data_IF_824795785442
#
_entry.id   IF_824795785442
#
_cell.length_a   1.000
_cell.length_b   1.000
_cell.length_c   1.000
_cell.angle_alpha   90.00
_cell.angle_beta   90.00
_cell.angle_gamma   90.00
#
_symmetry.space_group_name_H-M   'P 1'
#
loop_
_entity.id
_entity.type
_entity.pdbx_description
1 polymer ?
#
# COMPACT_ATOMS: atom_id res chain seq x y z
N UNK A 1 33.55 26.12 3.96
CA UNK A 1 33.28 24.56 3.17
C UNK A 1 32.34 23.79 3.23
N UNK A 2 31.79 24.41 2.00
CA UNK A 2 30.19 24.42 1.63
C UNK A 2 30.01 22.54 1.60
N UNK A 3 29.41 22.06 2.39
CA UNK A 3 29.19 20.43 1.98
C UNK A 3 27.71 20.29 1.22
N UNK A 4 28.21 20.43 -0.41
CA UNK A 4 27.13 19.86 -1.23
C UNK A 4 26.50 18.37 -1.11
N UNK A 5 25.23 18.46 -0.28
CA UNK A 5 24.91 17.11 -0.75
C UNK A 5 24.15 16.98 -2.22
N UNK A 6 24.82 16.64 -2.95
CA UNK A 6 24.09 16.35 -4.17
C UNK A 6 23.04 14.52 -3.99
N UNK A 7 21.97 15.47 -4.01
CA UNK A 7 20.70 14.18 -3.78
C UNK A 7 21.21 13.40 -5.25
N UNK A 8 21.46 12.32 -5.11
CA UNK A 8 21.37 11.58 -6.26
C UNK A 8 20.21 11.33 -6.93
N UNK A 9 19.18 12.41 -7.94
CA UNK A 9 18.29 11.89 -8.45
C UNK A 9 18.65 10.47 -9.34
N UNK A 10 18.18 9.41 -8.42
CA UNK A 10 17.82 8.45 -9.23
C UNK A 10 17.25 8.11 -10.49
N UNK A 11 17.26 7.79 -11.67
CA UNK A 11 16.53 8.06 -12.70
C UNK A 11 15.99 6.59 -12.73
N UNK A 12 14.97 6.77 -12.34
CA UNK A 12 13.97 5.31 -12.36
C UNK A 12 14.09 4.69 -13.85
N UNK A 13 14.59 3.41 -14.20
CA UNK A 13 14.47 2.79 -15.66
C UNK A 13 13.31 2.22 -15.46
N UNK A 14 12.67 2.66 -16.37
CA UNK A 14 11.32 2.27 -16.70
C UNK A 14 11.19 1.30 -17.94
N UNK A 15 10.51 0.23 -18.08
CA UNK A 15 9.96 -0.78 -19.13
C UNK A 15 8.94 -0.79 -19.66
N UNK A 16 8.17 -0.43 -20.79
CA UNK A 16 6.91 -0.79 -20.87
C UNK A 16 6.36 -1.48 -22.19
N UNK A 17 5.67 -2.50 -21.62
CA UNK A 17 5.48 -3.33 -22.55
C UNK A 17 3.91 -3.46 -22.97
N UNK A 18 3.19 -4.53 -23.44
CA UNK A 18 1.97 -4.72 -23.87
C UNK A 18 1.52 -6.23 -22.51
N UNK A 19 0.36 -6.52 -22.69
CA UNK A 19 -0.42 -8.23 -22.12
C UNK A 19 -0.05 -8.76 -23.52
N UNK A 20 0.17 -10.03 -23.60
CA UNK A 20 0.62 -10.92 -24.55
C UNK A 20 1.60 -10.52 -25.66
N UNK A 21 2.61 -9.94 -25.15
CA UNK A 21 3.87 -9.20 -26.56
C UNK A 21 4.80 -10.35 -25.92
N UNK A 22 5.35 -10.86 -27.34
CA UNK A 22 6.77 -11.05 -27.72
C UNK A 22 7.77 -10.06 -27.64
N UNK A 23 9.45 -10.19 -26.46
CA UNK A 23 10.01 -9.22 -26.50
C UNK A 23 11.20 -9.72 -26.76
N UNK A 24 12.54 -9.65 -27.27
CA UNK A 24 14.19 -10.06 -27.04
C UNK A 24 14.09 -9.81 -25.83
N UNK A 25 15.00 -10.85 -25.10
CA UNK A 25 15.09 -10.62 -23.59
C UNK A 25 16.56 -9.05 -23.58
N UNK A 26 17.07 -9.06 -24.80
CA UNK A 26 17.99 -7.62 -24.32
C UNK A 26 16.61 -6.33 -24.75
N UNK A 27 15.77 -6.51 -25.05
CA UNK A 27 15.08 -5.59 -24.69
C UNK A 27 14.41 -5.26 -23.20
N UNK A 28 15.17 -6.06 -22.06
CA UNK A 28 14.50 -5.92 -20.87
C UNK A 28 16.02 -5.68 -19.99
N UNK A 29 17.29 -5.52 -20.60
CA UNK A 29 18.47 -5.54 -19.89
C UNK A 29 18.31 -4.26 -19.15
N UNK A 30 17.43 -3.20 -19.24
CA UNK A 30 17.68 -1.81 -18.58
C UNK A 30 16.86 -2.26 -17.16
N UNK A 31 16.53 -3.09 -17.16
CA UNK A 31 15.28 -3.47 -15.60
C UNK A 31 15.46 -5.59 -15.34
N UNK A 32 16.67 -6.19 -15.41
CA UNK A 32 17.02 -6.91 -15.31
C UNK A 32 16.41 -7.18 -13.65
N UNK A 33 16.77 -6.46 -12.89
CA UNK A 33 16.57 -7.40 -11.34
C UNK A 33 14.91 -7.37 -11.61
N UNK A 34 13.99 -6.78 -12.06
CA UNK A 34 12.80 -6.98 -11.79
C UNK A 34 12.43 -8.27 -12.88
N UNK A 35 12.82 -8.62 -13.91
CA UNK A 35 12.79 -9.50 -14.82
C UNK A 35 13.44 -10.70 -13.87
N UNK A 36 14.55 -10.85 -13.00
CA UNK A 36 15.13 -12.02 -12.44
C UNK A 36 13.97 -12.21 -11.09
N UNK A 37 13.02 -11.38 -10.64
CA UNK A 37 12.21 -11.75 -9.68
C UNK A 37 11.16 -12.31 -10.25
N UNK A 38 10.57 -11.84 -11.14
CA UNK A 38 9.32 -12.59 -11.87
C UNK A 38 9.15 -13.43 -13.22
N UNK A 39 10.36 -13.96 -13.66
CA UNK A 39 10.43 -14.52 -14.80
C UNK A 39 10.73 -16.00 -14.60
N UNK A 40 9.53 -16.59 -15.33
CA UNK A 40 8.64 -17.92 -15.21
C UNK A 40 8.29 -18.01 -13.38
N UNK A 41 7.67 -17.32 -13.33
CA UNK A 41 7.49 -17.95 -11.84
C UNK A 41 5.74 -17.92 -12.04
N UNK A 42 4.79 -18.55 -10.98
CA UNK A 42 3.35 -18.41 -11.34
C UNK A 42 2.96 -17.17 -10.28
N UNK A 43 1.92 -16.60 -10.69
CA UNK A 43 1.55 -15.32 -9.17
C UNK A 43 1.28 -16.57 -8.13
N UNK A 44 1.07 -17.52 -8.09
CA UNK A 44 1.11 -18.81 -6.94
C UNK A 44 2.35 -18.09 -5.75
N UNK A 45 3.42 -18.57 -7.17
CA UNK A 45 4.98 -18.82 -6.20
C UNK A 45 5.38 -16.84 -5.87
N UNK A 46 5.01 -16.13 -7.01
CA UNK A 46 5.29 -14.64 -6.54
C UNK A 46 4.24 -14.04 -5.23
N UNK A 47 3.37 -14.67 -4.53
CA UNK A 47 2.97 -14.25 -3.66
C UNK A 47 3.25 -15.16 -2.51
N UNK A 48 3.84 -16.71 -2.28
CA UNK A 48 4.34 -17.05 -1.15
C UNK A 48 6.28 -16.40 -1.10
N UNK A 49 6.16 -15.82 -2.18
CA UNK A 49 7.72 -15.09 -2.04
C UNK A 49 7.61 -13.65 -1.41
N UNK A 50 6.52 -13.45 -0.95
CA UNK A 50 6.01 -12.20 -0.68
C UNK A 50 6.27 -10.80 -1.56
N UNK A 51 6.25 -11.56 -2.84
CA UNK A 51 6.36 -9.99 -4.55
C UNK A 51 4.68 -9.54 -4.28
N UNK A 52 3.83 -10.06 -3.81
CA UNK A 52 2.74 -9.83 -4.03
C UNK A 52 1.77 -10.20 -2.85
N UNK A 53 0.67 -9.83 -2.52
CA UNK A 53 -0.50 -10.07 -1.75
C UNK A 53 -1.80 -9.58 -2.70
N UNK A 54 -2.21 -10.67 -2.72
CA UNK A 54 -3.69 -11.33 -3.39
C UNK A 54 -5.01 -11.34 -2.49
N UNK A 55 -6.05 -10.50 -2.55
CA UNK A 55 -7.04 -10.45 -1.74
C UNK A 55 -7.51 -12.04 -1.86
N UNK A 56 -8.35 -11.81 -0.79
CA UNK A 56 -9.25 -13.55 -0.79
C UNK A 56 -9.64 -14.38 -1.93
N UNK A 57 -10.66 -13.12 -2.10
CA UNK A 57 -11.29 -13.29 -3.68
C UNK A 57 -10.81 -13.84 -4.97
N UNK A 58 -8.95 -13.61 -5.13
CA UNK A 58 -8.20 -13.92 -5.81
C UNK A 58 -7.81 -14.86 -5.86
N UNK A 59 -7.37 -15.30 -4.40
CA UNK A 59 -6.74 -16.62 -3.86
C UNK A 59 -7.30 -18.02 -4.01
N UNK A 60 -8.39 -17.55 -3.68
CA UNK A 60 -10.16 -18.60 -3.82
C UNK A 60 -10.24 -19.13 -5.72
N UNK A 61 -9.70 -18.41 -6.77
CA UNK A 61 -9.62 -18.31 -7.95
C UNK A 61 -8.23 -19.41 -7.65
N UNK A 62 -8.02 -20.37 -8.07
CA UNK A 62 -6.96 -21.16 -8.48
C UNK A 62 -6.23 -21.17 -10.02
N UNK A 63 -7.58 -21.21 -10.88
CA UNK A 63 -7.28 -20.72 -12.15
C UNK A 63 -5.70 -19.95 -12.54
N UNK A 64 -6.63 -18.51 -12.04
CA UNK A 64 -5.72 -17.69 -11.73
C UNK A 64 -4.23 -16.92 -11.55
N UNK A 65 -4.07 -17.98 -10.47
CA UNK A 65 -2.60 -17.82 -9.34
C UNK A 65 -1.65 -19.01 -9.73
N UNK A 66 -2.01 -19.96 -10.63
CA UNK A 66 -1.84 -21.42 -10.59
C UNK A 66 -1.04 -21.08 -11.91
N UNK A 67 -1.18 -20.90 -13.03
CA UNK A 67 -1.62 -21.22 -14.23
C UNK A 67 -1.10 -19.74 -14.90
N UNK A 68 -0.86 -18.30 -14.12
CA UNK A 68 -0.81 -17.26 -14.87
C UNK A 68 0.67 -16.93 -14.40
N UNK A 69 1.26 -16.25 -15.56
CA UNK A 69 2.84 -16.11 -15.34
C UNK A 69 3.03 -14.55 -15.77
N UNK A 70 3.42 -13.57 -15.47
CA UNK A 70 3.86 -12.22 -15.56
C UNK A 70 5.00 -12.43 -16.77
N UNK A 71 5.71 -13.11 -16.74
CA UNK A 71 6.62 -13.35 -17.99
C UNK A 71 7.37 -14.45 -17.79
N UNK A 72 7.28 -14.88 -19.38
CA UNK A 72 7.26 -16.19 -19.26
C UNK A 72 9.04 -16.30 -20.27
N UNK A 73 9.85 -16.96 -20.28
CA UNK A 73 10.82 -17.33 -21.50
C UNK A 73 10.60 -17.97 -22.02
N UNK A 74 10.63 -17.87 -23.26
CA UNK A 74 10.54 -18.27 -24.80
C UNK A 74 11.76 -18.53 -25.68
N UNK A 75 12.58 -19.31 -26.15
CA UNK A 75 13.95 -19.11 -26.42
C UNK A 75 14.53 -18.00 -25.89
N UNK A 76 15.07 -17.35 -26.86
CA UNK A 76 15.76 -15.93 -26.80
C UNK A 76 14.73 -14.67 -26.57
N UNK A 77 13.48 -15.21 -26.28
CA UNK A 77 12.16 -13.89 -26.14
C UNK A 77 11.49 -14.32 -24.58
N UNK A 78 11.31 -13.06 -24.28
CA UNK A 78 10.25 -13.24 -23.10
C UNK A 78 8.75 -12.93 -23.57
N UNK A 79 7.75 -13.42 -23.04
CA UNK A 79 6.34 -13.07 -23.41
C UNK A 79 5.76 -12.85 -22.21
N UNK A 80 4.73 -11.73 -22.27
CA UNK A 80 4.23 -10.83 -21.34
C UNK A 80 2.65 -11.84 -21.45
N UNK A 81 2.40 -12.55 -20.26
CA UNK A 81 1.04 -12.93 -19.54
C UNK A 81 0.22 -12.05 -19.94
N UNK A 82 -1.13 -12.70 -19.76
CA UNK A 82 -2.10 -12.10 -19.71
C UNK A 82 -2.65 -10.98 -18.36
N UNK A 83 -2.02 -10.40 -17.81
CA UNK A 83 -1.56 -9.43 -16.97
C UNK A 83 -1.39 -8.46 -17.23
N UNK A 84 -2.42 -7.30 -16.22
CA UNK A 84 -1.81 -5.95 -16.57
C UNK A 84 -1.66 -5.06 -15.04
N UNK A 85 -0.30 -4.33 -15.22
CA UNK A 85 -0.11 -3.52 -14.06
C UNK A 85 1.51 -3.10 -14.07
N UNK A 86 1.62 -2.75 -13.09
CA UNK A 86 3.21 -2.33 -12.79
C UNK A 86 4.13 -3.07 -11.71
N UNK A 87 5.10 -3.82 -12.32
CA UNK A 87 5.95 -3.92 -10.59
C UNK A 87 7.38 -3.20 -10.50
N UNK A 88 8.32 -2.81 -9.63
CA UNK A 88 9.02 -2.13 -9.55
C UNK A 88 10.16 -2.36 -8.09
N UNK A 89 11.07 -2.84 -8.66
CA UNK A 89 12.57 -3.35 -7.92
C UNK A 89 13.73 -2.52 -7.78
N UNK A 90 13.88 -1.97 -6.67
CA UNK A 90 14.80 -0.63 -6.65
C UNK A 90 14.36 0.68 -7.00
N UNK A 91 15.32 0.66 -8.33
CA UNK A 91 15.07 1.59 -9.46
C UNK A 91 14.40 1.52 -10.90
N UNK A 92 14.16 0.15 -10.51
CA UNK A 92 13.86 -0.50 -11.87
C UNK A 92 12.27 -0.27 -12.13
N UNK A 93 11.37 -0.57 -12.93
CA UNK A 93 10.14 -0.29 -13.07
C UNK A 93 9.46 -0.96 -14.45
N UNK A 94 9.19 -2.26 -14.30
CA UNK A 94 8.01 -2.86 -15.68
C UNK A 94 6.61 -2.44 -15.41
N UNK A 95 6.24 -1.83 -17.18
CA UNK A 95 4.73 -1.56 -16.65
C UNK A 95 4.28 -2.64 -18.00
N UNK A 96 3.32 -2.94 -17.63
CA UNK A 96 2.06 -4.18 -18.49
C UNK A 96 0.89 -3.51 -18.67
N UNK A 97 0.58 -2.57 -19.75
CA UNK A 97 -0.39 -2.11 -20.56
C UNK A 97 -0.99 -2.81 -21.28
N UNK A 98 -2.73 -2.60 -21.43
CA UNK A 98 -3.62 -3.60 -22.18
C UNK A 98 -2.70 -3.40 -23.88
N UNK A 99 -2.81 -4.58 -24.22
CA UNK A 99 -3.19 -4.92 -25.48
C UNK A 99 -3.99 -3.88 -26.41
N UNK A 100 -5.10 -3.61 -26.26
CA UNK A 100 -6.35 -2.74 -26.57
C UNK A 100 -5.92 -1.29 -26.19
N UNK A 101 -4.71 -0.82 -25.61
CA UNK A 101 -4.46 0.53 -25.53
C UNK A 101 -4.08 1.21 -26.98
N UNK A 102 -4.65 1.74 -27.38
CA UNK A 102 -4.23 3.14 -28.40
C UNK A 102 -3.87 4.74 -28.38
N UNK A 103 -2.45 4.38 -28.38
CA UNK A 103 -2.22 6.17 -27.73
C UNK A 103 -2.17 6.13 -26.23
N UNK A 104 -2.20 7.74 -26.11
CA UNK A 104 -2.35 7.98 -24.43
C UNK A 104 -3.29 7.72 -23.97
N UNK A 105 -4.68 7.09 -24.03
CA UNK A 105 -5.50 6.71 -23.59
C UNK A 105 -5.64 5.16 -23.45
N UNK A 106 -5.88 4.70 -22.03
CA UNK A 106 -6.67 3.30 -22.43
C UNK A 106 -8.16 3.17 -22.09
N UNK A 107 -8.31 3.43 -23.07
CA UNK A 107 -9.67 3.44 -22.80
C UNK A 107 -10.55 1.65 -22.58
N UNK A 108 -9.64 0.25 -22.93
CA UNK A 108 -10.38 -0.54 -22.06
C UNK A 108 -10.20 -0.64 -20.78
N UNK A 109 -8.77 -0.36 -20.06
CA UNK A 109 -9.16 -0.41 -18.73
C UNK A 109 -9.62 0.47 -17.93
N UNK A 110 -10.27 1.69 -18.39
CA UNK A 110 -11.30 2.70 -18.39
C UNK A 110 -12.52 1.86 -18.33
N UNK A 111 -12.81 1.15 -19.15
CA UNK A 111 -14.36 0.55 -18.95
C UNK A 111 -13.72 -0.90 -18.36
N UNK A 112 -12.93 -1.43 -17.79
CA UNK A 112 -12.92 -2.77 -16.93
C UNK A 112 -13.61 -1.73 -15.75
N UNK A 113 -12.63 -0.46 -15.24
CA UNK A 113 -12.92 0.32 -14.06
C UNK A 113 -13.99 0.64 -13.78
N UNK A 114 -14.85 0.88 -14.36
CA UNK A 114 -16.03 1.76 -14.79
C UNK A 114 -17.55 0.37 -14.21
N UNK A 115 -16.92 -0.75 -14.94
CA UNK A 115 -18.06 -1.73 -14.47
C UNK A 115 -17.48 -2.61 -13.13
N UNK A 116 -16.10 -2.69 -13.04
CA UNK A 116 -15.75 -2.96 -11.56
C UNK A 116 -16.48 -2.35 -10.36
N UNK A 117 -16.47 -1.09 -10.74
CA UNK A 117 -16.46 -0.26 -9.21
C UNK A 117 -18.13 0.25 -9.25
N UNK A 118 -18.40 -0.14 -10.29
CA UNK A 118 -20.51 0.37 -10.25
C UNK A 118 -20.68 1.75 -10.75
N UNK A 119 -19.82 2.86 -10.76
CA UNK A 119 -19.66 3.94 -10.80
C UNK A 119 -19.73 4.42 -12.14
N UNK A 120 -20.96 4.82 -12.81
CA UNK A 120 -20.81 5.49 -14.22
C UNK A 120 -20.31 6.68 -14.22
N UNK A 121 -19.32 7.08 -15.11
CA UNK A 121 -19.09 8.92 -15.01
C UNK A 121 -18.24 9.14 -14.67
N UNK A 122 -16.88 8.00 -14.41
CA UNK A 122 -15.85 8.28 -14.14
C UNK A 122 -14.77 8.61 -15.42
N UNK A 123 -15.71 9.46 -16.24
CA UNK A 123 -14.84 9.85 -17.19
C UNK A 123 -13.98 11.18 -17.49
N UNK A 124 -13.94 11.24 -16.34
CA UNK A 124 -12.52 12.61 -16.23
C UNK A 124 -11.29 12.41 -15.47
N UNK A 125 -10.76 11.09 -15.81
CA UNK A 125 -9.54 11.30 -15.31
C UNK A 125 -8.68 11.75 -16.65
N UNK A 126 -8.59 12.94 -16.81
CA UNK A 126 -7.74 13.77 -17.98
C UNK A 126 -7.34 14.26 -17.29
N UNK A 127 -5.66 14.03 -16.47
CA UNK A 127 -4.52 14.44 -15.93
C UNK A 127 -3.97 13.89 -17.40
N UNK A 128 -3.34 14.88 -18.13
CA UNK A 128 -1.84 14.94 -18.19
C UNK A 128 -0.50 14.78 -17.89
N UNK A 129 -0.95 13.34 -16.52
CA UNK A 129 -0.24 13.19 -16.00
C UNK A 129 0.94 12.11 -16.24
N UNK A 130 1.76 11.77 -15.54
CA UNK A 130 2.74 10.87 -16.55
C UNK A 130 2.02 9.37 -16.05
N UNK A 131 2.44 8.20 -16.50
CA UNK A 131 1.56 6.96 -16.45
C UNK A 131 1.92 6.34 -14.92
N UNK A 132 2.62 6.80 -14.07
CA UNK A 132 2.67 6.80 -12.57
C UNK A 132 1.50 7.34 -12.08
N UNK A 133 0.87 8.42 -12.20
CA UNK A 133 -0.25 9.15 -11.82
C UNK A 133 -1.32 8.28 -12.17
N UNK A 134 -1.24 7.40 -13.16
CA UNK A 134 -2.60 6.72 -13.95
C UNK A 134 -2.87 5.36 -13.05
N UNK A 135 -2.08 4.79 -12.34
CA UNK A 135 -1.74 3.68 -11.90
C UNK A 135 -2.15 3.90 -10.55
N UNK A 136 -1.53 4.79 -9.91
CA UNK A 136 -1.71 5.55 -8.90
C UNK A 136 -3.24 6.02 -8.26
N UNK A 137 -3.93 7.03 -9.06
CA UNK A 137 -5.62 6.93 -9.03
C UNK A 137 -6.14 5.64 -9.31
N UNK A 138 -5.64 4.51 -10.02
CA UNK A 138 -6.38 2.76 -9.81
C UNK A 138 -6.31 2.70 -8.05
N UNK A 139 -5.19 3.09 -7.87
CA UNK A 139 -5.28 2.35 -6.07
C UNK A 139 -6.07 3.53 -5.13
N UNK A 140 -6.20 4.41 -5.87
CA UNK A 140 -7.56 5.66 -5.06
C UNK A 140 -8.65 5.13 -5.36
N UNK A 141 -8.99 4.61 -6.49
CA UNK A 141 -10.76 4.02 -6.69
C UNK A 141 -10.78 2.64 -5.64
N UNK A 142 -9.67 2.28 -5.87
CA UNK A 142 -9.65 0.99 -5.39
C UNK A 142 -9.81 0.69 -3.41
N UNK A 143 -9.11 2.13 -2.91
CA UNK A 143 -9.32 2.00 -1.71
C UNK A 143 -10.88 2.05 -0.66
N UNK A 144 -11.92 2.86 -1.51
CA UNK A 144 -12.99 2.65 -0.61
C UNK A 144 -13.86 1.20 -0.54
N UNK A 145 -13.53 0.30 -1.65
CA UNK A 145 -13.79 -0.86 -1.91
C UNK A 145 -13.25 -1.77 -0.90
N UNK A 146 -12.01 -2.01 -0.46
CA UNK A 146 -10.92 -2.54 0.48
C UNK A 146 -11.16 -1.96 1.64
N UNK A 147 -11.33 -0.57 1.72
CA UNK A 147 -11.55 -0.25 3.33
C UNK A 147 -12.59 -0.49 3.91
N UNK A 148 -13.81 -0.59 3.19
CA UNK A 148 -15.19 -0.98 3.59
C UNK A 148 -14.87 -2.75 3.44
N UNK A 149 -14.74 -3.62 3.15
CA UNK A 149 -14.50 -5.29 3.01
C UNK A 149 -13.84 -5.27 4.33
N UNK A 150 -12.51 -4.81 4.52
CA UNK A 150 -11.55 -4.88 5.56
C UNK A 150 -12.94 -4.36 6.99
N UNK A 151 -13.20 -3.31 7.29
CA UNK A 151 -14.25 -2.96 8.29
C UNK A 151 -15.77 -3.45 8.45
N UNK A 152 -15.99 -4.37 7.32
CA UNK A 152 -17.17 -5.23 7.71
C UNK A 152 -16.83 -6.38 8.88
N UNK A 153 -15.69 -6.59 9.33
CA UNK A 153 -15.09 -7.72 10.12
C UNK A 153 -14.86 -6.44 11.55
N UNK A 154 -15.07 -5.41 11.68
CA UNK A 154 -15.06 -3.93 12.48
C UNK A 154 -13.18 -3.61 12.82
N UNK A 155 -12.79 -2.35 13.40
CA UNK A 155 -11.75 -2.17 13.14
C UNK A 155 -10.69 -3.38 14.00
N UNK A 156 -9.69 -3.13 13.15
CA UNK A 156 -8.54 -4.06 13.87
C UNK A 156 -7.98 -3.08 15.39
N UNK A 157 -8.25 -4.00 16.16
CA UNK A 157 -7.77 -3.72 17.63
C UNK A 157 -6.56 -4.52 18.18
N UNK A 158 -4.92 -4.38 18.85
CA UNK A 158 -4.32 -5.05 19.32
C UNK A 158 -3.74 -4.35 20.92
N UNK A 159 -3.16 -5.08 21.82
CA UNK A 159 -2.00 -4.46 22.66
C UNK A 159 -1.16 -3.57 22.07
N UNK A 160 -1.34 -2.13 22.88
CA UNK A 160 0.09 -1.56 22.91
C UNK A 160 0.58 -1.14 24.21
N UNK A 161 1.26 -0.63 24.28
CA UNK A 161 2.17 0.00 25.41
C UNK A 161 1.93 1.21 25.27
N UNK A 162 1.55 1.78 26.31
CA UNK A 162 0.94 3.10 26.68
C UNK A 162 1.90 3.75 27.87
N UNK A 163 2.95 4.57 27.43
CA UNK A 163 3.57 5.47 28.50
C UNK A 163 2.63 6.68 29.54
N UNK A 164 2.41 6.87 30.62
CA UNK A 164 1.76 7.49 31.98
C UNK A 164 3.30 7.73 32.63
N UNK A 165 2.54 9.39 32.95
CA UNK A 165 3.21 10.33 34.39
C UNK A 165 2.09 10.77 34.92
N UNK A 166 1.67 10.30 36.05
CA UNK A 166 0.65 10.61 37.22
C UNK A 166 0.54 9.97 37.88
N UNK A 167 -0.76 10.38 39.28
CA UNK A 167 -0.64 10.44 40.39
C UNK A 167 -1.09 8.52 40.88
N UNK A 168 -1.37 8.43 39.51
CA UNK A 168 -2.48 7.08 39.57
C UNK A 168 -1.92 5.64 38.94
N UNK A 169 -1.13 5.04 39.24
CA UNK A 169 -0.03 4.17 38.66
C UNK A 169 -1.20 2.89 38.41
N UNK A 170 -1.30 2.42 36.93
CA UNK A 170 -2.13 1.47 36.71
C UNK A 170 -1.12 0.87 36.04
N UNK A 171 0.20 0.10 36.00
CA UNK A 171 1.05 -0.88 35.14
C UNK A 171 2.83 -0.55 35.67
N UNK A 172 3.45 -1.37 35.12
CA UNK A 172 4.93 -1.05 35.56
C UNK A 172 5.44 -0.02 35.51
N UNK A 173 6.31 0.24 36.44
CA UNK A 173 6.78 1.52 36.65
C UNK A 173 8.39 1.81 35.79
N UNK A 174 8.39 2.51 35.08
CA UNK A 174 9.54 2.91 34.42
C UNK A 174 10.28 4.17 35.37
N UNK A 175 11.61 3.62 35.78
CA UNK A 175 12.42 3.69 36.94
C UNK A 175 13.13 4.62 36.39
N UNK A 176 13.67 4.38 35.08
CA UNK A 176 14.50 5.16 33.99
C UNK A 176 13.82 6.72 34.02
N UNK A 177 13.22 6.40 33.30
CA UNK A 177 11.85 7.53 32.91
C UNK A 177 11.45 8.54 34.14
N UNK A 178 11.24 8.19 34.86
CA UNK A 178 10.40 8.42 36.31
C UNK A 178 11.35 9.34 37.19
N UNK A 179 12.64 8.77 37.28
CA UNK A 179 13.94 9.39 37.91
C UNK A 179 14.07 10.80 36.79
N UNK A 180 14.36 10.45 35.49
CA UNK A 180 14.55 12.07 34.45
C UNK A 180 13.55 13.09 34.53
N UNK A 181 12.24 12.47 34.56
CA UNK A 181 11.01 13.49 34.42
C UNK A 181 10.53 13.83 36.25
N UNK A 182 10.71 13.13 37.21
CA UNK A 182 10.13 13.18 38.13
C UNK A 182 11.39 13.88 39.68
N UNK A 183 12.13 14.35 39.29
CA UNK A 183 13.09 14.77 39.80
C UNK A 183 13.16 15.95 40.34
N UNK A 184 12.98 16.74 41.39
CA UNK A 184 12.03 16.07 42.37
C UNK A 184 10.77 15.70 42.67
N UNK A 185 10.60 15.01 43.19
CA UNK A 185 9.14 14.25 43.47
C UNK A 185 8.54 14.60 43.69
N UNK A 186 7.19 15.11 42.35
CA UNK A 186 5.55 16.00 42.82
C UNK A 186 4.71 15.29 42.78
N UNK A 187 4.76 14.08 43.37
CA UNK A 187 3.38 12.88 42.76
C UNK A 187 3.27 12.70 41.93
N UNK A 188 4.29 12.75 40.78
CA UNK A 188 3.28 11.53 39.32
C UNK A 188 4.92 10.94 39.46
N UNK A 189 4.46 9.83 38.63
CA UNK A 189 5.08 8.39 38.56
C UNK A 189 5.13 8.04 37.15
N UNK A 190 6.63 7.79 37.17
CA UNK A 190 6.26 7.42 35.26
C UNK A 190 5.98 5.83 35.31
N UNK A 191 4.88 5.11 34.52
CA UNK A 191 4.34 3.74 34.36
C UNK A 191 4.21 3.56 32.49
N UNK A 192 4.00 2.20 32.60
CA UNK A 192 4.05 1.77 31.08
C UNK A 192 2.47 0.72 31.63
N UNK A 193 1.30 1.01 30.52
CA UNK A 193 0.53 0.28 30.75
C UNK A 193 0.24 -0.44 29.52
N UNK A 194 -0.02 -1.61 29.23
CA UNK A 194 -0.54 -2.41 27.88
C UNK A 194 -2.12 -2.31 27.72
N UNK A 195 -2.66 -1.65 26.81
CA UNK A 195 -3.75 -1.37 26.81
C UNK A 195 -4.17 -2.22 25.72
N UNK A 196 -5.59 -2.53 25.02
CA UNK A 196 -6.05 -3.35 24.26
C UNK A 196 -7.16 -1.63 23.01
N UNK A 197 -6.00 -1.07 22.13
CA UNK A 197 -6.82 -0.55 21.66
C UNK A 197 -7.13 -0.40 19.96
N UNK A 198 -7.85 0.62 19.60
CA UNK A 198 -8.01 0.79 18.17
C UNK A 198 -6.63 1.52 17.21
N UNK A 199 -6.48 2.35 18.22
CA UNK A 199 -5.09 3.57 17.94
C UNK A 199 -4.10 2.44 17.76
N UNK A 200 -3.88 2.30 16.91
CA UNK A 200 -2.94 1.20 16.54
C UNK A 200 -1.71 1.98 15.15
N UNK A 201 -0.78 0.98 15.11
CA UNK A 201 0.39 0.87 13.93
C UNK A 201 -0.80 0.85 12.59
N UNK A 202 -1.64 0.25 12.59
CA UNK A 202 -2.47 -0.56 11.41
C UNK A 202 -3.15 0.35 11.42
N UNK A 203 -4.18 0.96 12.01
CA UNK A 203 -5.21 2.03 12.39
C UNK A 203 -5.12 3.12 11.95
N UNK A 204 -3.30 3.74 12.33
CA UNK A 204 -2.94 5.29 11.55
C UNK A 204 -2.01 4.91 10.61
N UNK A 205 -2.06 4.03 9.89
CA UNK A 205 -1.72 3.84 7.91
C UNK A 205 -3.17 4.05 7.60
N UNK A 206 -3.99 3.40 7.84
CA UNK A 206 -4.91 3.92 7.28
C UNK A 206 -5.58 5.22 7.21
N UNK A 207 -5.52 5.76 8.31
CA UNK A 207 -5.55 7.13 8.80
C UNK A 207 -4.70 7.64 7.88
N UNK A 208 -3.27 7.79 7.65
CA UNK A 208 -2.28 8.34 7.03
C UNK A 208 -2.88 8.22 5.51
N UNK A 209 -3.22 7.24 4.92
CA UNK A 209 -3.86 7.12 3.75
C UNK A 209 -5.41 7.91 3.39
N UNK A 210 -6.31 7.78 4.04
CA UNK A 210 -7.30 8.73 4.37
C UNK A 210 -7.23 10.22 3.67
N UNK A 211 -5.77 10.74 4.68
CA UNK A 211 -5.27 12.12 4.86
C UNK A 211 -4.84 12.40 3.52
N UNK A 212 -4.06 11.41 2.90
CA UNK A 212 -3.16 11.30 1.82
C UNK A 212 -4.24 11.71 0.41
N UNK A 213 -5.34 10.88 0.21
CA UNK A 213 -6.41 10.94 -0.14
C UNK A 213 -7.29 12.28 -0.53
N UNK A 214 -7.56 12.89 0.48
CA UNK A 214 -8.49 13.99 1.04
C UNK A 214 -7.39 14.93 0.16
N UNK A 215 -6.21 14.96 -0.11
CA UNK A 215 -5.19 16.29 -0.53
C UNK A 215 -5.44 15.91 -2.01
N UNK A 216 -6.19 14.91 -2.85
CA UNK A 216 -5.98 14.48 -4.12
C UNK A 216 -7.19 15.01 -4.94
N UNK A 217 -6.73 15.39 -6.17
CA UNK A 217 -8.44 15.15 -6.96
C UNK A 217 -9.53 14.51 -6.66
N UNK A 218 -10.67 14.50 -7.02
CA UNK A 218 -11.58 13.45 -6.47
C UNK A 218 -11.85 13.18 -5.46
N UNK A 219 -10.23 13.04 -4.55
CA UNK A 219 -10.34 12.39 -3.22
C UNK A 219 -11.59 12.07 -2.12
N UNK A 220 -11.87 13.45 -2.21
CA UNK A 220 -13.23 14.02 -1.16
C UNK A 220 -14.22 13.10 -1.64
N UNK A 221 -14.52 12.86 -3.10
CA UNK A 221 -15.64 12.40 -3.63
C UNK A 221 -15.59 11.17 -3.48
N UNK A 222 -14.51 10.39 -3.74
CA UNK A 222 -14.40 9.05 -3.51
C UNK A 222 -14.97 8.63 -1.83
N UNK A 223 -13.93 9.35 -0.51
CA UNK A 223 -14.23 9.18 0.60
C UNK A 223 -15.78 9.73 1.33
N UNK A 224 -16.60 10.40 -0.07
CA UNK A 224 -17.79 10.31 0.82
C UNK A 224 -18.66 9.34 0.29
N UNK A 225 -17.86 8.36 -0.36
CA UNK A 225 -18.76 7.11 -0.76
C UNK A 225 -18.55 6.27 0.64
N UNK A 226 -17.52 6.41 1.58
CA UNK A 226 -17.39 5.70 2.81
C UNK A 226 -17.48 6.53 3.90
N UNK A 227 -18.66 7.17 3.88
CA UNK A 227 -18.17 8.37 5.26
C UNK A 227 -18.14 7.87 6.32
N UNK A 228 -18.82 6.77 6.52
CA UNK A 228 -19.07 6.02 7.68
C UNK A 228 -18.11 5.57 8.54
N UNK A 229 -17.00 4.65 7.58
CA UNK A 229 -15.92 4.39 8.16
C UNK A 229 -14.87 5.26 8.18
N UNK A 230 -14.69 5.91 7.32
CA UNK A 230 -14.26 7.42 7.17
C UNK A 230 -14.25 8.19 8.82
N UNK A 231 -15.02 8.32 9.59
CA UNK A 231 -15.43 9.11 10.73
C UNK A 231 -15.32 7.78 11.67
N UNK A 232 -15.21 6.46 11.74
CA UNK A 232 -15.20 5.36 12.41
C UNK A 232 -13.78 5.62 12.28
N UNK A 233 -12.77 5.32 11.50
CA UNK A 233 -11.50 5.34 11.54
C UNK A 233 -10.82 6.80 12.32
N UNK A 234 -10.90 8.15 11.98
CA UNK A 234 -10.94 9.38 12.53
C UNK A 234 -10.95 9.45 14.16
N UNK A 235 -12.41 8.72 14.81
CA UNK A 235 -12.51 8.51 16.29
C UNK A 235 -11.63 7.66 16.98
N UNK A 236 -11.43 6.31 15.80
CA UNK A 236 -10.37 5.48 16.66
C UNK A 236 -9.01 5.77 16.68
N UNK A 237 -8.83 7.04 15.81
CA UNK A 237 -6.93 7.50 16.36
C UNK A 237 -7.20 8.84 16.52
N UNK A 238 -7.25 9.04 18.02
CA UNK A 238 -7.27 10.78 18.22
C UNK A 238 -5.87 11.26 18.47
N UNK A 239 -4.77 9.89 18.66
CA UNK A 239 -3.13 10.42 18.66
C UNK A 239 -2.50 10.76 17.45
N UNK A 240 -3.76 10.59 16.27
CA UNK A 240 -3.06 10.76 15.16
C UNK A 240 -2.22 11.76 14.74
N UNK A 241 -0.76 11.79 14.02
CA UNK A 241 -0.34 12.92 13.39
C UNK A 241 0.36 12.67 12.27
N UNK A 242 -0.15 13.86 11.01
CA UNK A 242 0.27 13.60 10.07
C UNK A 242 1.94 14.03 9.60
N UNK A 243 2.64 14.90 10.49
CA UNK A 243 3.72 14.57 10.69
C UNK A 243 4.67 13.75 11.03
N UNK A 244 3.94 12.40 11.57
CA UNK A 244 4.67 11.60 12.22
C UNK A 244 4.63 9.92 10.88
N UNK A 245 4.66 10.66 9.92
CA UNK A 245 4.76 9.67 8.82
C UNK A 245 5.76 8.39 8.67
N UNK A 246 7.20 8.75 8.70
CA UNK A 246 7.77 7.73 8.72
C UNK A 246 7.77 6.52 9.98
N UNK A 247 7.61 7.43 11.34
CA UNK A 247 7.14 6.29 11.95
C UNK A 247 6.19 5.08 11.86
N UNK A 248 4.76 5.71 11.38
CA UNK A 248 3.71 5.22 10.92
C UNK A 248 4.15 3.93 9.80
N UNK A 249 5.04 4.30 9.32
CA UNK A 249 5.05 3.23 7.70
C UNK A 249 6.32 2.21 8.31
N UNK A 250 7.46 3.16 9.36
CA UNK A 250 8.56 2.09 10.04
C UNK A 250 7.74 1.05 10.76
N UNK A 251 6.98 1.22 11.61
CA UNK A 251 6.23 0.38 12.64
C UNK A 251 5.29 -0.65 11.95
N UNK A 252 4.62 -0.45 10.33
CA UNK A 252 3.91 -1.40 9.68
C UNK A 252 4.81 -2.30 9.01
N UNK A 253 5.95 -1.99 8.45
CA UNK A 253 7.36 -2.88 8.12
C UNK A 253 7.41 -3.77 8.92
N UNK A 254 8.01 -3.43 10.44
CA UNK A 254 8.20 -4.19 11.44
C UNK A 254 7.20 -5.18 11.78
N UNK A 255 5.48 -4.92 11.72
CA UNK A 255 4.61 -5.34 12.94
C UNK A 255 4.04 -5.64 11.57
N UNK A 256 3.76 -6.64 10.88
CA UNK A 256 3.08 -7.43 10.29
C UNK A 256 1.78 -8.25 11.11
N UNK A 257 0.78 -7.73 10.31
CA UNK A 257 -0.52 -8.25 10.52
C UNK A 257 -0.60 -10.17 10.56
N UNK A 258 -0.36 -10.67 11.44
CA UNK A 258 -0.12 -12.14 10.74
C UNK A 258 -1.60 -12.63 11.21
N UNK A 259 -2.50 -12.34 11.63
CA UNK A 259 -4.02 -12.84 12.15
C UNK A 259 -4.73 -12.66 11.06
N UNK A 260 -5.36 -14.21 10.21
CA UNK A 260 -6.30 -13.83 9.26
C UNK A 260 -7.30 -13.65 9.04
N UNK A 261 -8.07 -12.98 10.11
CA UNK A 261 -9.28 -12.43 10.69
C UNK A 261 -9.24 -10.95 10.18
N UNK A 262 -7.73 -10.06 10.08
CA UNK A 262 -7.70 -8.83 10.04
C UNK A 262 -6.21 -8.59 8.13
N UNK A 263 -6.28 -9.50 7.65
CA UNK A 263 -5.06 -9.85 6.58
C UNK A 263 -5.32 -8.66 5.42
N UNK A 264 -7.31 -8.52 5.31
CA UNK A 264 -7.48 -7.68 4.90
C UNK A 264 -7.13 -6.14 4.78
N UNK A 265 -6.60 -5.40 6.31
CA UNK A 265 -6.33 -4.24 6.27
C UNK A 265 -4.75 -3.41 5.79
#
# INVERSE_FOLDING_TARGET
>A
MVIQHLAKVILMKQLLIKDNQYKSKSYFSEIKDVVDCIADKTLAELEKEGVFVFPSSVRESEDLTNDQMILQSYNDMYVSGNVMGFLGVENQRLVIESRFSRGERDYFFQYLLEKILEFPNFINLETSANQDERLFSLLLFLFPRYLRNAMRKGLFKTYICKKYNDGNVRGSIDVARHIKNNTPFIGNIAYSKREYSYDNYLIELVRHTIEYIKGKNCGRMLLDTIKDEVNQIIQATPEYRAKDRRKIIDNNIKNVVRHAYYHEY
#
